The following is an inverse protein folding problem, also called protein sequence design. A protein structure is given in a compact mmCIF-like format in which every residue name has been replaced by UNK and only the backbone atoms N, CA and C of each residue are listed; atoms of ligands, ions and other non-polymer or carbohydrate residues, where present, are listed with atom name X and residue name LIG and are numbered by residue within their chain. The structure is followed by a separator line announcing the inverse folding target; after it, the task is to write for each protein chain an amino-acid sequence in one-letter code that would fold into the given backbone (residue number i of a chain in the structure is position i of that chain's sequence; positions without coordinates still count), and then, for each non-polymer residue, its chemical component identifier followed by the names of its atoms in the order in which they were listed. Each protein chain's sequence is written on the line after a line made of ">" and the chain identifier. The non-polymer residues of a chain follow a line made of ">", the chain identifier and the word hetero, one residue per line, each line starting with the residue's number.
data_IF_899630672837
#
_entry.id   IF_899630672837
#
_cell.length_a   1.000
_cell.length_b   1.000
_cell.length_c   1.000
_cell.angle_alpha   90.00
_cell.angle_beta   90.00
_cell.angle_gamma   90.00
#
_symmetry.space_group_name_H-M   'P 1'
#
loop_
_entity.id
_entity.type
_entity.pdbx_description
1 polymer ?
#
# COMPACT_ATOMS: atom_id res chain seq x y z
N UNK A 1 21.60 4.19 -26.92
CA UNK A 1 22.14 3.41 -25.99
C UNK A 1 20.78 3.31 -24.70
N UNK A 2 20.18 2.67 -24.47
CA UNK A 2 18.87 3.00 -23.52
C UNK A 2 19.30 3.76 -22.47
N UNK A 3 18.57 4.30 -21.94
CA UNK A 3 18.63 5.61 -20.82
C UNK A 3 19.21 5.17 -19.70
N UNK A 4 18.94 3.64 -18.92
CA UNK A 4 18.99 3.17 -17.63
C UNK A 4 20.49 2.67 -18.00
N UNK A 5 21.05 2.18 -18.89
CA UNK A 5 22.47 2.76 -18.93
C UNK A 5 23.71 3.03 -18.42
N UNK A 6 23.11 4.48 -18.04
CA UNK A 6 23.80 5.70 -17.72
C UNK A 6 23.71 5.66 -15.82
N UNK A 7 22.75 5.21 -15.48
CA UNK A 7 22.31 4.96 -13.99
C UNK A 7 23.07 4.06 -13.61
N UNK A 8 22.91 2.62 -14.30
CA UNK A 8 23.34 1.21 -13.88
C UNK A 8 24.81 0.57 -14.23
N UNK A 9 25.60 1.80 -15.00
CA UNK A 9 26.96 1.96 -14.98
C UNK A 9 27.64 2.00 -13.89
N UNK A 10 27.00 2.95 -12.71
CA UNK A 10 27.43 3.61 -11.51
C UNK A 10 26.76 3.30 -10.86
N UNK A 11 25.58 2.46 -10.81
CA UNK A 11 24.82 1.81 -9.61
C UNK A 11 24.63 -0.02 -9.68
N UNK A 12 25.77 -0.27 -10.06
CA UNK A 12 26.03 -1.84 -10.42
C UNK A 12 26.87 -2.29 -9.29
N UNK A 13 26.79 -1.58 -7.85
CA UNK A 13 27.61 -1.76 -7.18
C UNK A 13 28.93 -2.06 -7.03
N UNK A 14 30.53 -1.36 -8.08
CA UNK A 14 31.04 -1.56 -8.61
C UNK A 14 31.43 0.22 -8.74
N UNK A 15 30.75 1.46 -8.97
CA UNK A 15 30.69 2.85 -8.90
C UNK A 15 30.48 3.00 -7.81
N UNK A 16 29.45 3.51 -7.36
CA UNK A 16 28.43 3.95 -6.25
C UNK A 16 28.31 2.35 -5.11
N UNK A 17 27.95 3.19 -3.91
CA UNK A 17 28.25 2.75 -2.50
C UNK A 17 26.49 2.03 -2.94
N UNK A 18 25.56 2.38 -3.62
CA UNK A 18 24.66 1.40 -3.75
C UNK A 18 24.52 1.00 -5.16
N UNK A 19 24.46 -0.27 -4.80
CA UNK A 19 23.96 -1.46 -5.54
C UNK A 19 22.30 -1.80 -5.79
N UNK A 20 22.14 -0.34 -6.83
CA UNK A 20 20.69 -1.17 -7.53
C UNK A 20 20.29 -1.81 -8.50
N UNK A 21 21.34 -2.02 -9.66
CA UNK A 21 20.95 -3.44 -10.21
C UNK A 21 20.59 -5.01 -9.48
N UNK A 22 21.26 -4.90 -8.44
CA UNK A 22 20.59 -6.59 -7.74
C UNK A 22 19.50 -6.22 -7.07
N UNK A 23 18.64 -5.12 -7.31
CA UNK A 23 17.09 -4.53 -6.93
C UNK A 23 16.60 -4.90 -7.81
N UNK A 24 16.57 -4.30 -8.86
CA UNK A 24 16.01 -4.23 -10.13
C UNK A 24 15.35 -5.14 -10.40
N UNK A 25 16.79 -6.53 -10.92
CA UNK A 25 16.41 -7.55 -11.33
C UNK A 25 15.89 -8.43 -10.54
N UNK A 26 15.41 -8.49 -9.83
CA UNK A 26 14.36 -8.64 -8.72
C UNK A 26 12.93 -8.93 -9.61
N UNK A 27 12.70 -9.90 -9.85
CA UNK A 27 11.23 -9.63 -10.57
C UNK A 27 10.38 -10.19 -9.25
N UNK A 28 9.35 -9.64 -8.74
CA UNK A 28 8.55 -10.35 -8.09
C UNK A 28 7.92 -11.05 -8.26
N UNK A 29 7.55 -12.28 -7.49
CA UNK A 29 6.88 -13.55 -8.22
C UNK A 29 5.48 -12.94 -8.38
N UNK A 30 4.97 -13.61 -9.76
CA UNK A 30 4.15 -13.34 -10.54
C UNK A 30 4.19 -12.12 -11.43
N UNK A 31 5.65 -11.86 -11.43
CA UNK A 31 5.81 -10.49 -12.32
C UNK A 31 5.14 -9.06 -12.14
N UNK A 32 4.68 -8.56 -11.02
CA UNK A 32 4.59 -7.20 -10.84
C UNK A 32 6.29 -6.64 -9.80
N UNK A 33 6.59 -5.61 -10.81
CA UNK A 33 7.35 -4.52 -10.42
C UNK A 33 7.47 -3.73 -10.97
N UNK A 34 8.18 -2.64 -10.91
CA UNK A 34 8.70 -1.30 -12.07
C UNK A 34 9.81 -1.83 -12.99
N UNK A 35 9.54 -2.17 -13.66
CA UNK A 35 10.39 -2.90 -14.82
C UNK A 35 11.28 -1.47 -15.59
N UNK A 36 12.41 -1.34 -14.83
CA UNK A 36 13.22 0.06 -15.29
C UNK A 36 14.20 -0.46 -16.40
N UNK A 37 13.89 -1.75 -16.53
CA UNK A 37 15.66 -2.49 -17.85
C UNK A 37 14.62 -2.70 -18.76
N UNK A 38 13.53 -3.02 -18.83
CA UNK A 38 12.58 -3.67 -19.70
C UNK A 38 11.81 -2.35 -21.36
N UNK A 39 12.30 -1.09 -20.70
CA UNK A 39 11.89 0.26 -21.42
C UNK A 39 12.56 0.70 -21.92
N UNK A 40 12.47 1.45 -22.99
CA UNK A 40 13.93 2.26 -23.90
C UNK A 40 13.01 3.27 -24.64
N UNK A 41 11.85 4.04 -24.37
CA UNK A 41 10.78 4.78 -24.47
C UNK A 41 10.37 5.97 -24.20
N UNK A 42 11.05 6.22 -22.99
CA UNK A 42 10.65 7.62 -22.49
C UNK A 42 11.46 8.98 -23.38
N UNK A 43 10.58 9.41 -23.52
CA UNK A 43 10.64 11.17 -24.03
C UNK A 43 10.22 11.68 -23.06
N UNK A 44 11.64 12.90 -23.47
CA UNK A 44 10.78 14.59 -22.64
C UNK A 44 10.22 15.14 -22.96
N UNK A 45 9.24 14.78 -23.82
CA UNK A 45 7.62 15.03 -24.49
C UNK A 45 6.77 14.45 -23.96
N UNK A 46 6.88 13.07 -23.80
CA UNK A 46 5.64 12.24 -23.33
C UNK A 46 4.49 13.40 -22.05
N UNK A 47 3.65 12.47 -22.08
CA UNK A 47 2.28 13.43 -20.91
C UNK A 47 2.99 12.78 -19.64
N UNK A 48 2.63 13.73 -18.52
CA UNK A 48 2.77 13.44 -16.88
C UNK A 48 1.96 11.82 -16.86
N UNK A 49 0.84 12.10 -17.80
CA UNK A 49 -0.33 11.23 -17.22
C UNK A 49 -0.61 10.32 -19.11
N UNK A 50 0.06 9.44 -19.04
CA UNK A 50 0.48 8.93 -20.07
C UNK A 50 -0.66 7.70 -20.29
N UNK A 51 -1.39 7.78 -21.75
CA UNK A 51 -2.21 6.07 -21.63
C UNK A 51 -1.54 4.59 -21.39
N UNK A 52 -0.67 4.62 -21.56
CA UNK A 52 0.94 3.52 -21.29
C UNK A 52 1.76 3.94 -20.28
N UNK A 53 1.43 2.67 -19.26
CA UNK A 53 2.42 3.30 -17.95
C UNK A 53 3.48 2.48 -18.51
N UNK A 54 4.81 2.80 -18.14
CA UNK A 54 6.08 2.33 -18.92
C UNK A 54 7.06 3.22 -17.03
N UNK A 55 8.52 2.44 -16.64
CA UNK A 55 8.98 3.37 -15.59
C UNK A 55 10.27 2.91 -15.87
N UNK A 56 11.34 3.72 -15.90
CA UNK A 56 12.71 4.74 -16.40
C UNK A 56 13.24 5.04 -15.08
N UNK A 57 14.47 5.10 -14.97
CA UNK A 57 15.04 5.50 -13.95
C UNK A 57 14.61 7.12 -13.90
N UNK A 58 14.81 8.00 -15.08
CA UNK A 58 14.06 9.32 -15.09
C UNK A 58 13.03 9.70 -14.64
N UNK A 59 11.53 8.98 -14.66
CA UNK A 59 10.25 9.04 -14.10
C UNK A 59 10.29 9.03 -12.64
N UNK A 60 11.15 8.47 -11.79
CA UNK A 60 11.68 8.59 -10.17
C UNK A 60 12.51 9.56 -10.14
N UNK A 61 13.78 9.34 -10.67
CA UNK A 61 15.01 10.73 -10.57
C UNK A 61 15.14 11.60 -11.61
N UNK A 62 15.60 12.75 -11.12
CA UNK A 62 16.20 14.20 -12.29
C UNK A 62 17.34 13.97 -11.50
N UNK A 63 18.66 13.47 -12.11
CA UNK A 63 19.83 13.28 -11.92
C UNK A 63 20.58 14.88 -12.27
N UNK A 64 19.88 16.13 -12.36
CA UNK A 64 20.39 16.88 -11.87
C UNK A 64 19.66 18.14 -10.76
N UNK A 65 19.00 17.28 -10.31
CA UNK A 65 18.37 18.14 -9.07
C UNK A 65 18.45 16.99 -8.01
N UNK A 66 18.89 15.27 -8.08
CA UNK A 66 18.78 14.65 -6.84
C UNK A 66 19.93 14.75 -6.06
N UNK A 67 19.69 14.69 -4.74
CA UNK A 67 20.64 15.13 -3.76
C UNK A 67 20.16 14.10 -2.58
N UNK A 68 21.39 14.61 -1.52
CA UNK A 68 21.21 13.35 0.13
C UNK A 68 20.18 13.90 0.97
N UNK A 69 19.72 15.28 0.59
CA UNK A 69 18.48 15.47 1.57
C UNK A 69 17.40 14.98 1.98
N UNK A 70 17.10 14.69 3.55
CA UNK A 70 16.13 14.35 3.99
C UNK A 70 15.01 14.63 4.13
N UNK A 71 13.45 13.97 4.14
CA UNK A 71 12.63 14.91 4.84
C UNK A 71 11.87 13.30 5.43
N UNK A 72 10.79 13.90 5.74
CA UNK A 72 9.77 13.42 7.07
C UNK A 72 8.36 13.58 5.93
N UNK A 73 7.90 12.54 6.14
CA UNK A 73 6.65 12.35 5.29
C UNK A 73 5.00 13.11 5.72
N UNK A 74 4.83 13.86 4.94
CA UNK A 74 4.76 13.44 3.12
C UNK A 74 5.68 14.16 2.34
N UNK A 75 6.59 14.72 2.63
CA UNK A 75 7.37 15.92 1.47
C UNK A 75 8.20 14.70 1.11
N UNK A 76 8.51 15.31 0.01
CA UNK A 76 9.60 14.64 -1.03
C UNK A 76 11.11 15.10 -0.31
N UNK A 77 12.02 14.09 -0.52
CA UNK A 77 13.11 13.97 -0.04
C UNK A 77 14.50 14.16 -1.17
N UNK A 78 15.23 13.90 -1.02
CA UNK A 78 16.91 14.75 -2.00
C UNK A 78 16.70 14.01 -3.38
N UNK A 79 16.12 12.24 -3.16
CA UNK A 79 16.60 11.61 -4.40
C UNK A 79 15.37 11.67 -5.08
N UNK A 80 14.18 12.90 -5.05
CA UNK A 80 13.19 12.83 -5.73
C UNK A 80 13.24 14.43 -6.19
N UNK A 81 13.91 14.83 -5.65
CA UNK A 81 13.34 16.74 -6.09
C UNK A 81 13.76 16.43 -7.63
N UNK A 82 12.87 17.89 -8.10
CA UNK A 82 12.86 18.56 -9.58
C UNK A 82 12.13 16.93 -10.09
N UNK A 83 11.58 16.02 -9.75
CA UNK A 83 10.49 15.16 -10.27
C UNK A 83 9.10 15.48 -10.89
N UNK A 84 8.13 15.31 -11.98
CA UNK A 84 6.85 15.92 -12.10
C UNK A 84 5.99 14.74 -11.73
N UNK A 85 4.91 14.97 -11.58
CA UNK A 85 3.98 14.36 -11.04
C UNK A 85 2.57 14.62 -10.79
N UNK A 86 1.51 13.75 -10.20
CA UNK A 86 0.63 14.14 -10.09
C UNK A 86 0.06 14.46 -8.53
N UNK A 87 -0.92 15.57 -7.70
CA UNK A 87 -1.39 15.53 -7.08
C UNK A 87 -2.41 15.28 -6.24
N UNK A 88 -2.82 15.36 -5.26
CA UNK A 88 -4.10 15.01 -4.49
C UNK A 88 -5.51 15.22 -5.67
N UNK A 89 -5.28 16.22 -6.29
CA UNK A 89 -6.32 16.74 -7.14
C UNK A 89 -6.72 16.03 -8.50
N UNK A 90 -5.88 15.07 -8.79
CA UNK A 90 -5.70 14.41 -9.86
C UNK A 90 -4.57 16.09 -10.93
N UNK A 91 -4.24 16.55 -11.14
CA UNK A 91 -3.57 17.96 -11.41
C UNK A 91 -1.77 17.65 -11.41
N UNK A 92 -1.59 17.63 -12.56
CA UNK A 92 -0.53 17.13 -13.06
C UNK A 92 0.60 18.19 -12.77
N UNK A 93 1.78 18.04 -11.82
CA UNK A 93 2.60 19.15 -10.94
C UNK A 93 4.06 18.79 -11.78
N UNK A 94 4.34 19.92 -12.22
CA UNK A 94 6.31 20.05 -13.30
C UNK A 94 7.01 19.76 -12.08
N UNK A 95 7.50 20.14 -10.59
CA UNK A 95 7.90 19.74 -9.46
C UNK A 95 7.18 19.14 -8.37
N UNK A 96 7.18 17.79 -7.56
CA UNK A 96 6.42 17.50 -6.66
C UNK A 96 6.84 18.02 -5.25
N UNK A 97 5.59 17.50 -4.41
CA UNK A 97 6.02 18.56 -3.17
C UNK A 97 6.19 17.21 -1.88
N UNK A 98 5.09 16.46 -2.28
CA UNK A 98 4.94 15.19 -1.63
C UNK A 98 5.22 14.10 -2.30
N UNK A 99 5.71 12.89 -1.85
CA UNK A 99 6.27 11.66 -2.39
C UNK A 99 5.22 11.03 -2.79
N UNK A 100 4.09 10.87 -2.62
CA UNK A 100 3.09 9.87 -3.11
C UNK A 100 2.59 10.68 -4.48
N UNK A 101 2.99 12.22 -5.24
CA UNK A 101 2.49 12.63 -5.95
C UNK A 101 3.14 11.73 -7.38
N UNK A 102 4.58 11.32 -6.75
CA UNK A 102 5.02 10.38 -7.85
C UNK A 102 4.05 9.21 -8.05
N UNK A 103 4.08 8.48 -7.19
CA UNK A 103 3.13 7.60 -7.22
C UNK A 103 2.10 7.67 -8.02
N UNK A 104 1.52 8.44 -7.68
CA UNK A 104 -0.08 8.69 -8.14
C UNK A 104 0.30 9.80 -10.03
N UNK A 105 1.23 9.87 -10.38
CA UNK A 105 1.63 9.58 -12.11
C UNK A 105 1.06 8.58 -12.59
N UNK A 106 1.29 7.02 -12.07
CA UNK A 106 1.27 6.07 -12.44
C UNK A 106 0.12 4.93 -12.07
N UNK A 107 0.03 5.13 -10.60
CA UNK A 107 -1.14 4.43 -9.89
C UNK A 107 -1.99 5.38 -9.64
N UNK A 108 -2.60 6.51 -9.90
CA UNK A 108 -3.65 7.49 -9.88
C UNK A 108 -4.82 6.98 -10.78
N UNK A 109 -5.57 8.04 -11.15
CA UNK A 109 -6.42 7.87 -12.64
C UNK A 109 -6.07 7.40 -13.49
N UNK A 110 -4.89 7.06 -13.76
CA UNK A 110 -4.78 7.07 -15.50
C UNK A 110 -5.21 5.08 -15.46
N UNK A 111 -5.59 5.38 -17.23
CA UNK A 111 -5.71 3.81 -17.71
C UNK A 111 -4.75 2.88 -17.34
N UNK A 112 -3.35 2.97 -17.31
CA UNK A 112 -2.69 2.13 -17.19
C UNK A 112 -2.46 1.59 -15.72
N UNK A 113 -2.81 2.22 -14.95
CA UNK A 113 -3.07 1.54 -13.18
C UNK A 113 -2.96 0.07 -12.86
N UNK A 114 -2.35 -0.40 -12.14
CA UNK A 114 -2.52 -1.67 -12.15
C UNK A 114 -3.91 -1.83 -11.14
N UNK A 115 -4.64 -2.97 -11.59
CA UNK A 115 -5.96 -3.21 -10.44
C UNK A 115 -5.60 -3.99 -9.38
N UNK A 116 -6.53 -3.28 -8.25
CA UNK A 116 -6.36 -4.24 -7.04
C UNK A 116 -6.11 -6.36 -7.35
N UNK A 117 -5.25 -6.35 -6.53
CA UNK A 117 -4.69 -8.10 -6.52
C UNK A 117 -6.16 -8.69 -5.31
N UNK A 118 -6.75 -8.54 -4.85
CA UNK A 118 -8.12 -8.67 -4.07
C UNK A 118 -9.28 -8.21 -4.31
N UNK A 119 -10.18 -9.25 -4.57
CA UNK A 119 -11.81 -9.14 -4.92
C UNK A 119 -12.48 -7.77 -3.91
N UNK A 120 -12.12 -6.91 -4.17
CA UNK A 120 -12.88 -6.13 -3.01
C UNK A 120 -14.32 -6.08 -3.16
N UNK A 121 -15.05 -6.12 -1.65
CA UNK A 121 -16.41 -5.47 -1.56
C UNK A 121 -16.74 -4.12 -2.65
N UNK A 122 -15.92 -3.19 -1.89
CA UNK A 122 -16.08 -1.79 -2.88
C UNK A 122 -14.66 -1.82 -3.29
N UNK A 123 -14.78 -2.36 -4.96
CA UNK A 123 -13.28 -2.23 -6.11
C UNK A 123 -13.10 -0.67 -6.04
N UNK A 124 -11.52 -0.62 -5.96
CA UNK A 124 -11.21 1.08 -6.42
C UNK A 124 -9.63 0.33 -6.45
N UNK A 125 -8.88 1.28 -7.81
CA UNK A 125 -7.75 0.94 -8.05
C UNK A 125 -7.15 2.21 -8.04
N UNK A 126 -7.58 3.21 -8.25
CA UNK A 126 -7.43 4.41 -7.96
C UNK A 126 -6.44 4.74 -7.14
N UNK A 127 -5.55 5.14 -6.67
CA UNK A 127 -4.70 5.15 -5.35
C UNK A 127 -5.10 6.58 -4.62
N UNK A 128 -5.46 7.70 -5.66
CA UNK A 128 -5.78 9.41 -4.85
C UNK A 128 -7.21 9.02 -4.88
N UNK A 129 -7.90 8.18 -4.95
CA UNK A 129 -9.29 8.11 -4.30
C UNK A 129 -9.32 7.33 -3.45
N UNK A 130 -8.64 5.77 -3.01
CA UNK A 130 -8.06 4.95 -1.95
C UNK A 130 -7.39 6.28 -0.06
N UNK A 131 -6.51 7.00 -0.74
CA UNK A 131 -5.73 7.32 0.25
C UNK A 131 -6.66 9.26 0.42
N UNK A 132 -7.13 9.66 -0.45
CA UNK A 132 -7.90 11.35 -0.17
C UNK A 132 -8.49 10.90 1.68
N UNK A 133 -7.86 12.42 2.50
CA UNK A 133 -7.90 12.29 3.58
C UNK A 133 -9.70 12.35 4.25
N UNK A 134 -10.81 12.70 2.93
CA UNK A 134 -11.85 12.55 3.30
C UNK A 134 -12.56 11.81 3.48
N UNK A 135 -11.85 10.26 3.52
CA UNK A 135 -12.46 8.98 3.49
C UNK A 135 -12.33 8.08 4.77
N UNK A 136 -13.68 7.84 4.75
CA UNK A 136 -14.07 7.06 6.35
C UNK A 136 -13.07 6.35 7.12
N UNK A 137 -12.11 5.62 6.04
CA UNK A 137 -10.78 5.23 6.87
C UNK A 137 -9.53 5.58 5.63
N UNK A 138 -8.43 4.97 5.72
CA UNK A 138 -7.41 5.16 4.77
C UNK A 138 -5.97 4.81 6.15
N UNK A 139 -5.05 4.40 5.58
CA UNK A 139 -3.55 4.24 5.90
C UNK A 139 -2.91 5.60 5.73
N UNK A 140 -2.20 6.44 6.98
CA UNK A 140 -1.89 8.12 6.30
C UNK A 140 -0.37 8.24 5.60
N UNK A 141 -0.78 8.13 3.82
CA UNK A 141 -0.16 8.77 2.98
C UNK A 141 -0.26 10.45 2.99
N UNK A 142 -1.54 10.58 2.65
CA UNK A 142 -1.35 11.89 2.40
C UNK A 142 -1.69 12.57 3.44
N UNK A 143 -2.39 12.57 4.47
CA UNK A 143 -1.90 12.89 5.85
C UNK A 143 -2.50 11.94 7.13
N UNK A 144 -2.53 12.67 8.26
CA UNK A 144 -2.46 11.98 9.83
C UNK A 144 -4.19 10.87 9.66
N UNK A 145 -4.25 9.86 10.12
CA UNK A 145 -5.28 9.05 9.99
C UNK A 145 -6.40 9.81 10.90
N UNK A 146 -7.89 9.30 10.37
CA UNK A 146 -9.17 9.60 11.26
C UNK A 146 -9.15 9.26 12.56
N UNK A 147 -8.55 8.06 12.58
CA UNK A 147 -9.20 7.24 13.41
C UNK A 147 -7.74 7.98 15.20
N UNK A 148 -8.11 8.68 15.38
CA UNK A 148 -7.50 8.58 17.15
C UNK A 148 -7.05 7.35 18.25
N UNK A 149 -7.44 6.37 18.09
CA UNK A 149 -7.07 5.42 18.68
C UNK A 149 -6.99 3.93 17.75
N UNK A 150 -5.48 3.63 17.63
CA UNK A 150 -5.06 2.74 17.16
C UNK A 150 -4.25 2.19 18.02
N UNK A 151 -4.34 1.11 18.89
CA UNK A 151 -4.27 0.49 20.28
C UNK A 151 -3.19 -0.34 19.90
N UNK A 152 -2.96 -0.86 18.22
CA UNK A 152 -1.68 -1.73 18.08
C UNK A 152 -0.77 -0.86 17.28
N UNK A 153 -0.70 0.05 17.51
CA UNK A 153 0.38 1.29 16.42
C UNK A 153 1.69 1.05 17.57
N UNK A 154 2.95 1.16 17.18
CA UNK A 154 4.32 1.25 17.94
C UNK A 154 4.53 2.20 17.77
N UNK A 155 5.72 2.61 18.54
CA UNK A 155 6.60 3.37 18.75
C UNK A 155 7.20 3.44 17.72
N UNK A 156 7.56 4.57 16.94
CA UNK A 156 7.93 6.16 16.73
C UNK A 156 6.45 5.93 16.34
N UNK A 157 5.43 5.50 15.86
CA UNK A 157 4.16 6.29 14.87
C UNK A 157 3.53 6.03 16.08
N UNK A 158 2.31 7.71 15.84
CA UNK A 158 1.43 7.56 16.95
C UNK A 158 0.06 7.84 15.58
N UNK A 159 -1.16 7.95 16.33
CA UNK A 159 -2.13 8.61 15.23
C UNK A 159 -2.22 9.44 14.37
N UNK A 160 -1.27 10.51 14.59
CA UNK A 160 -1.08 11.76 13.98
C UNK A 160 0.04 11.51 12.64
N UNK A 161 0.92 10.47 12.97
CA UNK A 161 1.70 10.32 11.75
C UNK A 161 1.60 10.00 10.39
N UNK A 162 2.07 10.39 9.65
CA UNK A 162 2.15 10.14 8.02
C UNK A 162 3.29 9.66 7.78
N UNK A 163 2.90 8.35 7.17
CA UNK A 163 4.16 7.37 6.11
C UNK A 163 3.74 7.47 4.79
N UNK A 164 5.42 6.92 4.50
CA UNK A 164 5.55 6.47 3.06
C UNK A 164 4.79 5.67 2.16
N UNK A 165 4.69 6.07 0.84
CA UNK A 165 4.27 4.47 0.00
C UNK A 165 5.44 3.84 0.41
N UNK A 166 6.61 3.59 0.49
CA UNK A 166 7.82 3.48 0.14
C UNK A 166 7.86 2.53 1.65
N UNK A 167 7.15 2.75 2.64
CA UNK A 167 7.01 1.91 4.07
C UNK A 167 6.47 1.05 3.50
N UNK A 168 5.82 0.96 3.07
CA UNK A 168 5.50 -0.48 2.23
C UNK A 168 6.02 -1.05 0.86
N UNK A 169 6.12 -0.52 0.20
CA UNK A 169 6.59 -0.78 -0.89
C UNK A 169 7.64 0.16 -1.51
N UNK A 170 8.97 -1.09 -0.83
CA UNK A 170 10.38 -0.48 -1.14
C UNK A 170 11.03 -2.03 -1.65
N UNK A 171 12.39 -2.38 -1.55
CA UNK A 171 13.61 -2.92 -1.65
C UNK A 171 13.11 -4.23 -0.61
N UNK A 172 13.30 -5.51 -0.45
CA UNK A 172 13.47 -6.28 0.66
C UNK A 172 14.86 -6.31 0.79
N UNK A 173 14.98 -6.41 2.26
CA UNK A 173 16.43 -6.86 2.75
C UNK A 173 17.09 -5.01 3.73
N UNK A 174 17.68 -5.51 4.53
CA UNK A 174 18.28 -4.84 5.80
C UNK A 174 18.98 -3.69 4.72
N UNK A 175 20.08 -4.35 3.94
CA UNK A 175 21.17 -3.50 3.53
C UNK A 175 20.68 -3.24 2.56
N UNK A 176 19.41 -3.25 1.68
CA UNK A 176 18.64 -2.92 0.25
C UNK A 176 19.01 -1.19 0.09
N UNK A 177 19.07 -0.95 -1.09
CA UNK A 177 18.58 0.83 -1.61
C UNK A 177 17.35 1.03 -0.96
N UNK A 178 17.12 2.50 -0.50
CA UNK A 178 15.67 2.62 0.31
C UNK A 178 15.02 3.22 -1.40
N UNK A 179 13.69 2.56 -1.27
CA UNK A 179 12.69 3.20 -2.23
C UNK A 179 12.15 1.86 -3.06
N UNK A 180 11.73 1.82 -3.91
CA UNK A 180 10.62 0.64 -4.68
C UNK A 180 11.76 0.24 -6.08
N UNK A 181 12.61 -0.31 -5.81
CA UNK A 181 13.68 -0.70 -7.05
C UNK A 181 13.55 -2.13 -7.52
N UNK A 182 12.64 -2.93 -6.20
CA UNK A 182 12.34 -4.40 -6.52
C UNK A 182 12.55 -4.87 -5.39
N UNK A 183 11.55 -6.05 -5.24
CA UNK A 183 11.59 -6.65 -4.13
C UNK A 183 11.07 -8.21 -4.47
N UNK A 184 11.81 -9.06 -3.48
CA UNK A 184 10.85 -10.99 -3.95
C UNK A 184 9.65 -10.59 -3.16
N UNK A 185 8.88 -10.24 -2.57
CA UNK A 185 7.17 -10.19 -2.15
C UNK A 185 6.69 -9.20 -2.90
N UNK A 186 5.48 -9.66 -3.94
CA UNK A 186 4.62 -9.16 -4.55
C UNK A 186 3.58 -8.42 -4.22
N UNK A 187 3.48 -7.28 -4.76
CA UNK A 187 3.73 -6.83 -5.77
C UNK A 187 4.80 -5.57 -5.97
N UNK A 188 5.73 -6.06 -4.98
CA UNK A 188 7.09 -5.27 -4.14
C UNK A 188 6.90 -4.52 -3.20
N UNK A 189 6.33 -5.55 -2.23
CA UNK A 189 6.20 -5.05 -1.03
C UNK A 189 7.96 -5.39 -0.24
N UNK A 190 7.74 -4.28 0.55
CA UNK A 190 9.41 -4.37 1.53
C UNK A 190 9.71 -5.35 2.25
N UNK A 191 8.28 -5.86 2.99
CA UNK A 191 8.39 -7.20 3.90
C UNK A 191 6.86 -7.85 3.48
N UNK A 192 7.08 -9.51 3.43
CA UNK A 192 6.26 -10.60 3.41
C UNK A 192 4.98 -10.37 4.41
N UNK A 193 3.88 -10.24 3.47
CA UNK A 193 2.39 -10.38 3.06
C UNK A 193 2.03 -11.44 2.75
N UNK A 194 1.51 -12.78 3.38
CA UNK A 194 0.61 -13.95 2.62
C UNK A 194 -0.60 -13.21 3.02
N UNK A 195 -1.50 -13.46 1.82
CA UNK A 195 -2.58 -13.11 1.46
C UNK A 195 -4.15 -14.22 1.79
N UNK A 196 -3.21 -15.61 0.71
CA UNK A 196 -4.08 -16.76 1.01
C UNK A 196 -4.94 -16.99 2.17
N UNK A 197 -6.15 -17.63 1.64
CA UNK A 197 -6.50 -18.02 3.24
C UNK A 197 -6.43 -19.36 3.75
N UNK A 198 -6.55 -20.06 4.87
CA UNK A 198 -5.79 -20.46 5.63
C UNK A 198 -4.50 -20.59 5.79
N UNK A 199 -3.50 -19.54 5.91
CA UNK A 199 -2.57 -19.25 6.06
C UNK A 199 -1.88 -18.88 7.50
N UNK A 200 -1.17 -20.42 8.39
CA UNK A 200 -0.94 -19.75 9.37
C UNK A 200 -0.35 -19.08 9.86
N UNK A 201 -1.14 -18.17 10.98
CA UNK A 201 -0.41 -16.85 11.66
C UNK A 201 1.39 -17.07 11.49
N UNK A 202 1.77 -15.90 11.45
CA UNK A 202 3.28 -16.25 11.96
C UNK A 202 3.73 -14.64 12.20
N UNK A 203 4.79 -14.50 12.40
CA UNK A 203 5.50 -12.88 12.54
C UNK A 203 6.16 -12.73 11.00
N UNK A 204 6.46 -13.77 10.34
CA UNK A 204 7.01 -13.80 9.34
C UNK A 204 5.73 -13.71 8.30
N UNK A 205 5.09 -14.47 7.92
CA UNK A 205 3.44 -14.41 7.30
C UNK A 205 2.89 -13.21 7.39
N UNK A 206 2.73 -12.21 7.85
CA UNK A 206 2.31 -10.58 8.01
C UNK A 206 3.14 -9.85 8.54
N UNK A 207 4.70 -9.94 8.27
CA UNK A 207 5.58 -9.52 8.92
C UNK A 207 5.84 -7.92 8.30
N UNK A 208 5.24 -7.61 7.54
CA UNK A 208 4.44 -5.64 6.80
C UNK A 208 3.58 -5.35 7.56
N UNK A 209 2.70 -6.02 8.07
CA UNK A 209 1.18 -5.28 8.96
C UNK A 209 2.06 -5.07 10.65
N UNK A 210 2.55 -6.46 10.85
CA UNK A 210 3.46 -6.04 11.93
C UNK A 210 4.95 -5.01 12.25
N UNK A 211 5.39 -4.95 11.05
CA UNK A 211 6.27 -3.53 10.98
C UNK A 211 5.85 -1.99 12.04
N UNK A 212 4.63 -1.90 11.61
CA UNK A 212 3.82 -0.88 12.37
C UNK A 212 2.73 -1.13 13.82
N UNK A 213 2.51 -2.08 13.48
CA UNK A 213 1.20 -2.81 14.84
C UNK A 213 2.11 -4.32 15.62
N UNK A 214 2.03 -3.78 16.56
CA UNK A 214 1.72 -4.72 17.45
C UNK A 214 1.28 -5.95 17.26
N UNK A 215 1.96 -6.86 17.18
CA UNK A 215 1.23 -8.61 16.89
C UNK A 215 0.84 -9.03 18.32
N UNK A 216 1.03 -8.41 19.46
CA UNK A 216 0.54 -8.92 20.88
C UNK A 216 -0.55 -8.28 20.91
N UNK A 217 -0.76 -6.89 21.09
CA UNK A 217 -2.08 -6.08 20.76
C UNK A 217 -2.87 -6.84 20.02
N UNK A 218 -3.03 -7.11 18.29
CA UNK A 218 -3.91 -7.65 17.85
C UNK A 218 -4.17 -8.96 18.27
N UNK A 219 -3.04 -9.75 18.43
CA UNK A 219 -3.64 -11.18 19.12
C UNK A 219 -3.82 -11.69 20.46
N UNK A 220 -4.22 -10.34 21.72
CA UNK A 220 -4.97 -10.28 22.36
C UNK A 220 -6.14 -9.49 22.69
N UNK A 221 -6.71 -9.11 21.44
CA UNK A 221 -8.13 -8.81 21.02
C UNK A 221 -7.97 -7.46 21.80
N UNK A 222 -6.71 -6.50 22.02
CA UNK A 222 -6.83 -5.45 22.13
C UNK A 222 -7.64 -3.82 22.20
N UNK A 223 -7.86 -4.20 20.02
CA UNK A 223 -9.31 -3.53 19.79
C UNK A 223 -10.27 -4.01 19.10
N UNK A 224 -10.51 -5.10 19.09
CA UNK A 224 -11.55 -6.60 18.45
C UNK A 224 -11.48 -7.31 18.95
N UNK A 225 -12.64 -8.19 19.51
CA UNK A 225 -12.85 -9.28 20.67
C UNK A 225 -12.59 -10.62 19.93
N UNK A 226 -12.44 -10.53 18.74
CA UNK A 226 -12.47 -11.71 18.08
C UNK A 226 -10.89 -11.40 16.77
N UNK A 227 -10.72 -10.76 17.42
CA UNK A 227 -9.58 -11.04 16.16
C UNK A 227 -8.61 -12.18 16.12
N UNK A 228 -7.80 -12.60 17.49
CA UNK A 228 -7.02 -14.35 17.81
C UNK A 228 -8.32 -15.39 17.26
N UNK A 229 -9.24 -15.07 17.23
CA UNK A 229 -10.24 -16.49 16.44
C UNK A 229 -9.83 -16.23 15.63
N UNK A 230 -10.37 -15.08 14.56
CA UNK A 230 -10.22 -14.77 13.12
C UNK A 230 -8.84 -15.33 12.28
N UNK A 231 -7.53 -14.65 12.86
CA UNK A 231 -6.22 -14.94 12.22
C UNK A 231 -5.84 -16.15 13.15
N UNK A 232 -5.89 -16.62 14.18
CA UNK A 232 -5.12 -17.88 14.01
C UNK A 232 -6.39 -19.17 14.18
N UNK A 233 -7.27 -19.02 14.55
CA UNK A 233 -8.20 -20.23 14.39
C UNK A 233 -8.26 -20.26 13.34
N UNK A 234 -9.37 -19.44 12.87
CA UNK A 234 -9.72 -19.54 11.27
C UNK A 234 -8.77 -19.23 9.97
N UNK A 235 -7.49 -18.87 10.68
CA UNK A 235 -6.29 -18.84 9.70
C UNK A 235 -6.65 -17.32 8.33
N UNK A 236 -7.13 -16.70 8.88
CA UNK A 236 -7.95 -15.50 8.24
C UNK A 236 -6.49 -14.41 7.82
N UNK A 237 -5.75 -14.49 6.71
CA UNK A 237 -5.32 -13.13 6.40
C UNK A 237 -6.06 -11.77 7.21
N UNK A 238 -5.27 -10.80 7.40
CA UNK A 238 -5.95 -9.45 7.87
C UNK A 238 -6.14 -9.04 6.44
N UNK A 239 -6.12 -9.08 5.59
CA UNK A 239 -6.76 -8.24 4.04
C UNK A 239 -7.90 -8.94 3.89
N UNK A 240 -8.71 -9.49 4.24
CA UNK A 240 -10.09 -10.71 4.36
C UNK A 240 -11.42 -9.82 4.41
N UNK A 241 -10.32 -8.69 5.73
CA UNK A 241 -11.63 -8.17 6.30
C UNK A 241 -10.86 -6.58 5.61
N UNK A 242 -9.42 -6.37 6.08
CA UNK A 242 -9.16 -5.14 5.99
C UNK A 242 -8.06 -4.66 4.33
N UNK A 243 -8.96 -3.50 3.77
CA UNK A 243 -8.07 -2.74 2.88
C UNK A 243 -6.90 -2.26 2.98
N UNK A 244 -5.54 -2.62 2.46
CA UNK A 244 -4.28 -1.92 2.94
C UNK A 244 -4.22 -0.04 2.81
N UNK A 245 -5.29 0.00 1.78
CA UNK A 245 -5.05 1.64 1.62
C UNK A 245 -5.73 2.80 1.76
N UNK A 246 -7.48 2.54 1.89
CA UNK A 246 -8.40 3.30 2.38
C UNK A 246 -9.67 2.72 1.18
N UNK A 247 -11.05 3.37 1.94
CA UNK A 247 -11.83 3.27 1.42
C UNK A 247 -12.80 4.84 0.95
N UNK A 248 -12.57 4.77 -0.43
CA UNK A 248 -13.54 5.69 -1.09
C UNK A 248 -14.97 6.24 -0.46
N UNK A 249 -14.85 7.56 -0.68
CA UNK A 249 -15.53 8.09 0.36
C UNK A 249 -17.34 8.63 -0.47
N UNK A 250 -16.70 7.95 -1.25
CA UNK A 250 -18.01 7.93 -2.71
C UNK A 250 -18.59 6.45 -2.70
N UNK A 251 -18.15 5.61 -2.19
CA UNK A 251 -18.21 4.02 -2.28
C UNK A 251 -18.77 3.64 -0.78
N UNK A 252 -17.96 4.14 0.39
CA UNK A 252 -17.89 3.36 1.81
C UNK A 252 -18.45 4.79 2.54
N UNK A 253 -18.40 4.31 3.90
CA UNK A 253 -18.98 5.57 4.65
C UNK A 253 -18.45 5.23 6.36
N UNK A 254 -18.71 5.71 6.94
CA UNK A 254 -17.57 5.77 8.42
C UNK A 254 -18.94 4.90 9.49
N UNK A 255 -19.51 4.07 9.34
CA UNK A 255 -20.32 2.66 9.85
C UNK A 255 -20.36 2.05 9.14
N UNK A 256 -19.92 1.57 8.02
CA UNK A 256 -19.96 0.29 7.75
C UNK A 256 -18.48 0.13 6.90
N UNK A 257 -17.76 0.96 6.51
CA UNK A 257 -16.33 1.02 6.54
C UNK A 257 -15.29 1.57 6.67
N UNK A 258 -15.69 1.77 8.12
CA UNK A 258 -14.55 2.61 9.29
C UNK A 258 -13.34 1.31 9.54
N UNK A 259 -12.12 1.79 9.91
CA UNK A 259 -11.09 0.48 10.11
C UNK A 259 -10.88 -0.04 9.04
N UNK A 260 -10.68 0.23 8.11
CA UNK A 260 -10.37 -0.18 7.03
C UNK A 260 -11.21 -1.45 6.36
N UNK A 261 -12.82 -1.36 6.62
CA UNK A 261 -13.22 -2.56 6.68
C UNK A 261 -13.57 -2.72 5.33
N UNK A 262 -13.49 -3.19 4.51
CA UNK A 262 -13.59 -4.10 2.93
C UNK A 262 -13.52 -5.69 2.69
N UNK A 263 -14.68 -6.39 2.82
CA UNK A 263 -13.90 -7.63 2.48
C UNK A 263 -13.45 -8.12 1.34
N UNK A 264 -13.07 -9.14 1.56
CA UNK A 264 -12.35 -9.87 0.23
C UNK A 264 -13.62 -11.18 0.09
N UNK A 265 -14.16 -11.20 -0.98
CA UNK A 265 -15.15 -11.71 -2.29
C UNK A 265 -14.94 -13.13 -2.74
N UNK A 266 -13.32 -13.18 -2.62
CA UNK A 266 -12.81 -14.66 -2.90
C UNK A 266 -13.30 -15.32 -1.45
N UNK A 267 -13.00 -15.07 -0.34
CA UNK A 267 -13.24 -15.53 0.93
C UNK A 267 -14.72 -15.50 1.43
N UNK A 268 -14.94 -14.31 1.99
CA UNK A 268 -16.20 -13.92 2.25
C UNK A 268 -17.45 -14.08 0.93
N UNK A 269 -18.78 -14.26 1.89
CA UNK A 269 -20.08 -14.69 1.05
C UNK A 269 -21.12 -13.75 1.99
N UNK A 270 -21.91 -13.09 0.90
CA UNK A 270 -23.34 -12.67 1.43
C UNK A 270 -23.90 -13.73 3.06
N UNK A 271 -24.53 -13.53 3.81
CA UNK A 271 -25.01 -14.46 4.92
C UNK A 271 -26.53 -14.78 4.66
N UNK A 272 -27.01 -15.09 5.31
CA UNK A 272 -28.32 -16.17 4.94
C UNK A 272 -29.76 -15.58 5.01
N UNK A 273 -29.54 -14.03 5.15
CA UNK A 273 -29.97 -13.02 4.36
C UNK A 273 -29.90 -12.35 3.44
N UNK A 274 -29.03 -12.49 2.76
CA UNK A 274 -28.35 -12.19 1.75
C UNK A 274 -27.41 -10.38 1.91
N UNK A 275 -26.93 -10.68 3.28
CA UNK A 275 -26.05 -9.30 3.41
C UNK A 275 -24.97 -9.22 3.74
N UNK A 276 -23.96 -8.31 3.22
CA UNK A 276 -22.34 -8.65 3.28
C UNK A 276 -22.43 -7.15 3.67
N UNK A 277 -22.27 -6.67 4.94
CA UNK A 277 -21.11 -5.49 5.62
C UNK A 277 -20.73 -5.73 7.20
N UNK A 278 -20.06 -4.41 6.99
CA UNK A 278 -19.51 -4.39 8.23
C UNK A 278 -20.53 -3.36 9.34
N UNK A 279 -20.90 -3.19 10.22
CA UNK A 279 -21.73 -1.71 10.90
C UNK A 279 -20.76 -1.74 12.71
N UNK A 280 -20.02 -0.35 12.72
CA UNK A 280 -19.66 0.36 13.44
C UNK A 280 -20.45 0.27 14.43
N UNK A 281 -20.50 0.22 15.92
CA UNK A 281 -21.27 0.24 16.95
C UNK A 281 -20.47 1.14 18.16
N UNK A 282 -19.65 1.96 17.42
CA UNK A 282 -18.76 2.60 17.99
C UNK A 282 -17.17 1.76 19.30
N UNK A 283 -16.74 2.52 19.77
CA UNK A 283 -15.40 1.74 20.24
C UNK A 283 -15.57 0.47 20.74
N UNK A 284 -14.58 -0.51 19.99
CA UNK A 284 -14.35 -1.72 20.23
C UNK A 284 -15.52 -2.56 19.87
N UNK A 285 -16.63 -2.16 19.27
CA UNK A 285 -18.07 -2.72 19.33
C UNK A 285 -18.08 -2.40 17.91
N UNK A 286 -18.88 -3.63 16.74
CA UNK A 286 -19.28 -4.02 15.61
C UNK A 286 -19.84 -5.13 15.58
N UNK A 287 -20.39 -5.04 14.25
CA UNK A 287 -21.67 -6.01 13.92
C UNK A 287 -21.05 -6.71 12.56
N UNK A 288 -21.47 -7.98 12.67
CA UNK A 288 -20.90 -8.48 10.96
C UNK A 288 -22.31 -9.17 10.37
N UNK A 289 -22.70 -9.06 9.15
CA UNK A 289 -23.58 -9.59 8.12
C UNK A 289 -22.73 -9.94 7.36
N UNK A 290 -22.27 -11.09 6.95
CA UNK A 290 -22.02 -12.34 6.31
C UNK A 290 -21.27 -13.51 6.45
N UNK A 291 -21.01 -14.07 5.41
CA UNK A 291 -21.02 -15.78 6.01
C UNK A 291 -19.32 -15.97 5.63
N UNK A 292 -18.52 -16.62 6.72
CA UNK A 292 -17.02 -16.89 6.29
C UNK A 292 -16.72 -18.14 7.00
N UNK A 293 -16.17 -18.95 6.58
CA UNK A 293 -15.69 -20.38 7.04
C UNK A 293 -16.62 -21.28 7.42
N UNK A 294 -17.76 -20.99 6.70
CA UNK A 294 -18.76 -22.15 7.32
C UNK A 294 -19.93 -21.20 8.43
N UNK A 295 -19.24 -20.14 9.19
CA UNK A 295 -20.17 -19.20 9.97
C UNK A 295 -21.21 -18.77 9.25
N UNK A 296 -22.57 -18.41 9.85
CA UNK A 296 -23.43 -17.14 9.08
C UNK A 296 -23.55 -15.98 10.57
N UNK A 297 -22.92 -15.10 10.02
CA UNK A 297 -23.51 -13.58 10.85
C UNK A 297 -24.46 -13.09 10.94
N UNK A 298 -25.38 -12.90 11.42
CA UNK A 298 -26.80 -12.47 10.78
C UNK A 298 -27.53 -11.95 12.36
N UNK A 299 -27.11 -10.39 12.97
CA UNK A 299 -25.69 -10.54 13.20
C UNK A 299 -25.10 -10.88 14.03
N UNK A 300 -23.57 -11.41 14.08
CA UNK A 300 -23.16 -11.01 15.53
C UNK A 300 -22.72 -10.07 15.64
N UNK A 301 -22.53 -9.86 17.02
CA UNK A 301 -22.23 -8.27 17.58
C UNK A 301 -20.91 -8.98 18.42
N UNK A 302 -20.24 -7.99 18.94
CA UNK A 302 -18.66 -8.28 19.29
C UNK A 302 -18.48 -6.95 20.32
#
# INVERSE_FOLDING_TARGET
>A
MAHENNCLDCHNGQGANTDILTQVQKVSTGGKYHDVIASTTHSSTEPIKGPVNHVECQDCHNPHAANNSTAVAPYVNGPLLGVSGINASDIAVNEIQYSYELCFRCHGSGSGRPSSRISRLLPQDNVILEFATNNPSYHPVEGPGNNSNVPSLISPLTASSVIYCTDCHSSDGTSSPKGPHGSTFTPMLKLQYITDDNTPESATAYALCYSCHNRSSILNNSSFGEHDKHIRGERTPCSVCHDSHGINSGQGNSINNSNLINFDLSIVSPNSQDRLYFEDQGMFRGRCYLTCHGEDHNPLSY
#
